data_IF_339424509552
#
_entry.id   IF_339424509552
#
_cell.length_a   1.000
_cell.length_b   1.000
_cell.length_c   1.000
_cell.angle_alpha   90.00
_cell.angle_beta   90.00
_cell.angle_gamma   90.00
#
_symmetry.space_group_name_H-M   'P 1'
#
loop_
_entity.id
_entity.type
_entity.pdbx_description
1 polymer ?
#
# COMPACT_ATOMS: atom_id res chain seq x y z
N UNK A 1 13.11 12.41 -11.71
CA UNK A 1 12.19 11.51 -10.82
C UNK A 1 11.70 11.97 -9.45
N UNK A 2 9.78 11.96 -9.72
CA UNK A 2 9.08 12.16 -8.29
C UNK A 2 9.47 10.90 -7.64
N UNK A 3 9.45 10.94 -6.38
CA UNK A 3 9.30 9.81 -5.37
C UNK A 3 7.95 9.60 -5.10
N UNK A 4 7.41 8.31 -4.76
CA UNK A 4 6.29 8.10 -4.18
C UNK A 4 6.04 7.78 -2.80
N UNK A 5 6.86 7.68 -2.01
CA UNK A 5 7.32 7.31 -1.08
C UNK A 5 8.11 8.30 -0.27
N UNK A 6 8.13 9.39 0.66
CA UNK A 6 8.86 9.94 1.31
C UNK A 6 9.19 9.31 2.59
N UNK A 7 10.10 10.35 3.17
CA UNK A 7 10.27 10.00 4.60
C UNK A 7 9.61 9.95 6.00
N UNK A 8 8.54 11.27 5.99
CA UNK A 8 7.24 11.02 6.19
C UNK A 8 6.60 10.21 6.39
N UNK A 9 5.82 9.46 5.14
CA UNK A 9 5.36 8.36 5.20
C UNK A 9 6.18 7.19 5.81
N UNK A 10 6.81 7.26 5.82
CA UNK A 10 7.66 5.66 6.48
C UNK A 10 7.44 6.20 8.10
N UNK A 11 7.71 7.16 8.41
CA UNK A 11 7.66 7.88 9.82
C UNK A 11 6.38 7.76 10.64
N UNK A 12 5.14 7.78 9.84
CA UNK A 12 3.92 7.85 9.86
C UNK A 12 2.97 6.42 9.88
N UNK A 13 3.47 5.35 9.06
CA UNK A 13 3.91 3.83 9.06
C UNK A 13 4.15 3.30 10.56
N UNK A 14 5.05 3.86 10.64
CA UNK A 14 6.13 3.63 12.23
C UNK A 14 5.13 3.99 13.31
N UNK A 15 4.71 5.04 13.27
CA UNK A 15 4.31 6.09 14.55
C UNK A 15 2.91 5.28 14.78
N UNK A 16 2.21 4.64 13.21
CA UNK A 16 0.98 4.13 13.55
C UNK A 16 1.03 2.65 14.27
N UNK A 17 2.07 2.48 13.81
CA UNK A 17 1.97 0.77 14.43
C UNK A 17 2.57 1.05 16.33
N UNK A 18 3.29 1.86 16.10
CA UNK A 18 3.72 1.90 18.09
C UNK A 18 2.17 2.37 18.20
N UNK A 19 1.70 3.73 17.62
CA UNK A 19 0.05 3.66 18.35
C UNK A 19 -0.87 2.66 18.88
N UNK A 20 -0.18 1.93 17.89
CA UNK A 20 -1.54 0.71 18.01
C UNK A 20 -0.87 -0.45 19.11
N UNK A 21 0.04 -0.71 19.21
CA UNK A 21 0.89 -1.20 19.74
C UNK A 21 0.91 -0.93 21.11
N UNK A 22 0.66 0.70 21.71
CA UNK A 22 0.54 1.41 22.73
C UNK A 22 -0.22 0.96 23.47
N UNK A 23 -1.85 0.80 22.62
CA UNK A 23 -3.25 1.03 22.84
C UNK A 23 -3.13 -0.44 23.77
N UNK A 24 -2.65 -1.40 22.56
CA UNK A 24 -2.80 -3.18 23.17
C UNK A 24 -2.23 -3.06 24.51
N UNK A 25 -0.79 -2.40 24.82
CA UNK A 25 0.23 -2.77 26.05
C UNK A 25 -1.17 -2.19 27.56
N UNK A 26 -1.65 -1.02 26.91
CA UNK A 26 -2.42 -0.11 27.88
C UNK A 26 -3.42 -1.15 28.43
N UNK A 27 -4.40 -1.88 27.32
CA UNK A 27 -5.17 -2.94 27.79
C UNK A 27 -4.85 -3.95 28.20
N UNK A 28 -3.53 -4.19 28.03
CA UNK A 28 -3.14 -5.62 28.93
C UNK A 28 -2.50 -5.62 29.82
N UNK A 29 -2.11 -4.40 30.11
CA UNK A 29 -1.58 -3.77 31.82
C UNK A 29 -3.17 -3.53 32.40
N UNK A 30 -3.75 -3.05 32.33
CA UNK A 30 -5.38 -2.97 32.61
C UNK A 30 -5.92 -4.47 33.35
N UNK A 31 -5.61 -5.31 32.38
CA UNK A 31 -6.28 -7.00 32.62
C UNK A 31 -5.24 -7.33 33.39
N UNK A 32 -3.93 -7.18 33.52
CA UNK A 32 -2.57 -7.76 34.59
C UNK A 32 -3.59 -7.10 36.04
N UNK A 33 -3.89 -5.95 36.03
CA UNK A 33 -4.18 -4.94 37.12
C UNK A 33 -4.99 -5.55 37.74
N UNK A 34 -6.16 -5.98 37.25
CA UNK A 34 -7.56 -6.46 37.39
C UNK A 34 -7.38 -7.80 37.42
N UNK A 35 -6.40 -8.36 36.95
CA UNK A 35 -6.27 -10.18 37.67
C UNK A 35 -5.49 -10.26 38.98
N UNK A 36 -4.56 -9.19 39.08
CA UNK A 36 -4.16 -8.75 40.30
C UNK A 36 -4.62 -8.61 41.59
N UNK A 37 -5.48 -7.55 41.55
CA UNK A 37 -6.34 -7.26 42.50
C UNK A 37 -8.13 -8.14 42.74
N UNK A 38 -8.10 -8.83 41.43
CA UNK A 38 -9.15 -10.32 42.19
C UNK A 38 -8.44 -11.62 42.45
N UNK A 39 -7.20 -11.72 42.59
CA UNK A 39 -6.54 -12.40 43.03
C UNK A 39 -6.12 -11.99 44.50
N UNK A 40 -5.55 -11.05 44.96
CA UNK A 40 -5.55 -10.26 46.36
C UNK A 40 -6.70 -10.50 47.07
N UNK A 41 -7.79 -10.39 46.63
CA UNK A 41 -9.37 -10.28 46.66
C UNK A 41 -9.97 -11.76 47.41
N UNK A 42 -9.67 -12.72 46.37
CA UNK A 42 -9.77 -14.02 46.70
C UNK A 42 -8.67 -14.44 47.99
N UNK A 43 -7.34 -14.07 47.92
CA UNK A 43 -6.62 -14.52 49.17
C UNK A 43 -6.95 -13.88 50.66
N UNK A 44 -7.54 -12.72 50.59
CA UNK A 44 -8.22 -11.95 51.92
C UNK A 44 -9.67 -12.61 52.47
N UNK A 45 -9.64 -13.48 51.70
CA UNK A 45 -11.36 -14.08 52.03
C UNK A 45 -10.86 -15.34 53.19
N UNK A 46 -11.46 -15.26 53.88
CA UNK A 46 -11.79 -16.59 54.32
C UNK A 46 -12.18 -17.86 53.91
N UNK A 47 -12.06 -19.22 53.89
CA UNK A 47 -12.34 -20.65 53.71
C UNK A 47 -13.53 -20.18 53.52
N UNK A 48 -14.14 -21.23 52.32
CA UNK A 48 -15.61 -21.16 52.24
C UNK A 48 -16.58 -20.01 52.23
N UNK A 49 -15.91 -18.85 52.15
CA UNK A 49 -17.07 -17.40 52.28
C UNK A 49 -17.88 -17.55 51.08
N UNK A 50 -19.23 -17.48 51.08
CA UNK A 50 -19.90 -17.30 49.76
C UNK A 50 -19.38 -16.22 48.82
N UNK A 51 -18.59 -14.94 49.28
CA UNK A 51 -18.47 -13.88 48.44
C UNK A 51 -17.13 -14.35 47.62
N UNK A 52 -16.47 -15.30 47.85
CA UNK A 52 -15.18 -15.70 46.78
C UNK A 52 -16.03 -16.25 45.23
N UNK A 53 -17.41 -16.16 45.06
CA UNK A 53 -17.46 -16.36 44.00
C UNK A 53 -17.39 -15.09 42.98
N UNK A 54 -17.74 -14.11 43.74
CA UNK A 54 -17.65 -12.90 42.71
C UNK A 54 -16.47 -12.61 42.11
N UNK A 55 -14.86 -12.79 42.63
CA UNK A 55 -13.65 -12.50 41.84
C UNK A 55 -13.69 -13.32 40.56
N UNK A 56 -13.94 -14.93 41.06
CA UNK A 56 -14.49 -15.87 40.07
C UNK A 56 -15.15 -15.60 38.46
N UNK A 57 -15.79 -15.17 38.98
CA UNK A 57 -17.45 -14.54 37.59
C UNK A 57 -16.85 -13.44 37.24
N UNK A 58 -16.16 -12.35 37.85
CA UNK A 58 -15.29 -11.45 37.09
C UNK A 58 -14.57 -11.39 36.26
N UNK A 59 -13.40 -12.15 37.32
CA UNK A 59 -12.35 -12.94 36.10
C UNK A 59 -12.57 -13.54 34.66
N UNK A 60 -13.71 -14.63 34.68
CA UNK A 60 -13.98 -15.20 33.78
C UNK A 60 -14.64 -14.29 32.82
N UNK A 61 -15.45 -13.52 33.17
CA UNK A 61 -16.14 -12.41 32.16
C UNK A 61 -14.73 -11.15 31.65
N UNK A 62 -14.38 -11.04 32.36
CA UNK A 62 -12.86 -10.27 31.91
C UNK A 62 -12.49 -10.90 30.84
N UNK A 63 -11.65 -11.98 31.09
CA UNK A 63 -10.89 -13.08 30.27
C UNK A 63 -11.87 -13.64 29.35
N UNK A 64 -13.01 -13.58 29.09
CA UNK A 64 -13.61 -13.81 27.72
C UNK A 64 -13.61 -12.59 26.54
N UNK A 65 -14.12 -11.29 27.54
CA UNK A 65 -14.03 -10.12 26.79
C UNK A 65 -12.38 -9.48 25.82
N UNK A 66 -11.53 -9.82 27.04
CA UNK A 66 -9.88 -9.61 26.79
C UNK A 66 -9.32 -10.51 25.31
N UNK A 67 -10.36 -11.93 25.47
CA UNK A 67 -9.52 -13.05 24.05
C UNK A 67 -10.49 -12.33 23.00
N UNK A 68 -12.05 -11.65 23.27
CA UNK A 68 -12.31 -11.09 21.92
C UNK A 68 -11.95 -9.91 21.14
N UNK A 69 -11.24 -9.52 22.39
CA UNK A 69 -10.02 -8.06 22.23
C UNK A 69 -9.05 -8.17 20.99
N UNK A 70 -8.14 -9.22 21.85
CA UNK A 70 -6.73 -9.69 21.22
C UNK A 70 -7.06 -10.20 19.81
N UNK A 71 -7.91 -11.25 20.16
CA UNK A 71 -8.67 -11.62 18.36
C UNK A 71 -9.00 -10.42 17.35
N UNK A 72 -9.70 -9.59 17.64
CA UNK A 72 -10.27 -8.99 16.77
C UNK A 72 -9.02 -7.81 16.62
N UNK A 73 -8.65 -7.25 17.79
CA UNK A 73 -6.84 -5.99 17.47
C UNK A 73 -6.18 -6.10 17.16
N UNK A 74 -5.74 -7.73 17.76
CA UNK A 74 -4.35 -8.14 17.08
C UNK A 74 -4.41 -8.65 15.47
N UNK A 75 -5.41 -9.26 15.44
CA UNK A 75 -5.86 -9.83 14.05
C UNK A 75 -5.93 -9.23 13.05
N UNK A 76 -6.87 -8.24 13.19
CA UNK A 76 -6.98 -7.36 11.91
C UNK A 76 -6.36 -6.16 11.74
N UNK A 77 -6.39 -4.99 12.66
CA UNK A 77 -5.81 -3.94 12.74
C UNK A 77 -4.37 -3.68 13.16
N UNK A 78 -4.07 -4.80 13.87
CA UNK A 78 -2.41 -4.31 14.07
C UNK A 78 -2.09 -5.51 12.53
N UNK A 79 -2.23 -6.78 12.53
CA UNK A 79 -1.93 -7.62 11.26
C UNK A 79 -1.61 -6.45 10.23
N UNK A 80 -2.86 -5.66 9.53
CA UNK A 80 -2.77 -5.21 8.58
C UNK A 80 -1.56 -4.15 8.53
N UNK A 81 -2.02 -3.06 9.67
CA UNK A 81 -0.83 -2.06 9.60
C UNK A 81 0.51 -2.49 9.75
N UNK A 82 1.47 -3.63 10.16
CA UNK A 82 2.61 -4.32 10.60
C UNK A 82 2.86 -4.76 9.09
N UNK A 83 1.97 -5.49 7.85
CA UNK A 83 2.00 -5.71 6.69
C UNK A 83 2.40 -4.71 5.74
N UNK A 84 1.66 -3.36 6.11
CA UNK A 84 2.24 -2.11 5.61
C UNK A 84 3.31 -1.72 5.54
N UNK A 85 3.84 -1.72 7.11
CA UNK A 85 5.43 -1.40 7.75
C UNK A 85 6.49 -1.73 6.84
N UNK A 86 6.12 -2.99 7.27
CA UNK A 86 6.97 -4.05 6.34
C UNK A 86 6.97 -4.38 4.76
N UNK A 87 6.15 -3.87 4.05
CA UNK A 87 6.14 -3.48 2.65
C UNK A 87 7.03 -1.86 2.27
N UNK A 88 6.62 -1.07 3.00
CA UNK A 88 7.34 0.31 3.07
C UNK A 88 8.39 0.07 3.24
N UNK A 89 9.12 -0.31 4.38
CA UNK A 89 10.47 -1.01 5.18
C UNK A 89 11.40 -1.47 3.94
N UNK A 90 10.55 -2.52 3.11
CA UNK A 90 11.33 -3.31 2.01
C UNK A 90 11.55 -2.43 0.89
N UNK A 91 11.02 -1.36 0.62
CA UNK A 91 10.69 -0.83 -0.42
C UNK A 91 11.50 0.42 0.00
N UNK A 92 12.36 0.65 1.06
CA UNK A 92 13.28 1.67 1.61
C UNK A 92 14.71 0.95 1.26
N UNK A 93 14.69 -0.48 1.20
CA UNK A 93 16.32 -0.97 2.02
C UNK A 93 16.63 -1.43 0.64
N UNK A 94 15.60 -2.10 -0.18
CA UNK A 94 15.54 -3.35 -1.48
C UNK A 94 16.18 -2.92 -2.25
N UNK A 95 16.37 -4.24 -3.65
CA UNK A 95 16.64 -3.35 -4.66
C UNK A 95 16.09 -3.11 -5.63
N UNK A 96 16.06 -1.95 -6.04
CA UNK A 96 15.54 -1.06 -7.13
C UNK A 96 16.02 -1.18 -8.62
N UNK A 97 14.96 -1.39 -9.17
CA UNK A 97 15.30 -1.93 -11.22
C UNK A 97 14.88 -0.67 -11.49
N UNK A 98 15.00 0.84 -12.67
CA UNK A 98 14.88 1.14 -13.12
C UNK A 98 14.56 0.38 -14.66
N UNK A 99 12.80 1.25 -14.85
CA UNK A 99 12.15 0.91 -16.42
C UNK A 99 12.27 1.52 -16.92
N UNK A 100 12.16 2.00 -18.41
CA UNK A 100 11.48 2.67 -18.86
C UNK A 100 10.05 2.03 -19.84
N UNK A 101 9.25 2.33 -20.30
CA UNK A 101 8.24 1.91 -20.21
C UNK A 101 6.91 2.74 -21.05
N UNK A 102 6.16 2.13 -21.70
CA UNK A 102 4.65 3.26 -22.20
C UNK A 102 3.39 2.71 -21.44
N UNK A 103 2.90 3.70 -20.83
CA UNK A 103 1.73 3.63 -20.17
C UNK A 103 0.56 2.91 -20.81
N UNK A 104 -0.26 1.82 -20.64
CA UNK A 104 -1.68 1.16 -21.35
C UNK A 104 -2.51 1.50 -20.42
N UNK A 105 -2.42 1.53 -19.27
CA UNK A 105 -4.06 2.01 -18.89
C UNK A 105 -3.84 1.58 -16.96
N UNK A 106 -4.85 1.68 -16.22
CA UNK A 106 -4.85 1.00 -15.40
C UNK A 106 -5.73 0.07 -15.09
N UNK A 107 -5.09 -1.53 -14.16
CA UNK A 107 -6.71 -2.68 -14.43
C UNK A 107 -6.58 -2.19 -12.88
N UNK A 108 -8.17 -2.27 -12.25
CA UNK A 108 -8.59 -2.03 -10.78
C UNK A 108 -9.16 -3.40 -10.90
N UNK A 109 -8.44 -4.31 -10.84
CA UNK A 109 -8.33 -5.77 -10.49
C UNK A 109 -8.59 -5.51 -8.50
N UNK A 110 -9.39 -6.14 -7.56
CA UNK A 110 -9.08 -6.12 -6.74
C UNK A 110 -8.21 -6.85 -6.24
N UNK A 111 -6.48 -6.21 -5.94
CA UNK A 111 -5.44 -7.10 -6.14
C UNK A 111 -4.27 -6.70 -4.57
N UNK A 112 -4.33 -7.65 -3.62
CA UNK A 112 -3.57 -7.80 -2.43
C UNK A 112 -2.36 -8.46 -2.79
N UNK A 113 -1.23 -7.25 -3.28
CA UNK A 113 -0.13 -8.02 -2.90
C UNK A 113 0.55 -8.00 -1.49
N UNK A 114 1.29 -8.95 -1.13
CA UNK A 114 1.58 -8.64 0.34
C UNK A 114 1.36 -8.45 1.54
N UNK A 115 -0.19 -8.57 1.32
CA UNK A 115 -1.55 -8.30 2.29
C UNK A 115 -1.47 -6.84 2.53
N UNK A 116 -1.08 -6.01 1.02
CA UNK A 116 -1.13 -4.60 0.93
C UNK A 116 -2.31 -4.52 -0.32
N UNK A 117 -3.19 -3.65 -0.03
CA UNK A 117 -4.15 -3.36 -1.42
C UNK A 117 -3.44 -2.49 -2.12
N UNK A 118 -3.34 -3.06 -3.70
CA UNK A 118 -2.65 -2.65 -4.79
C UNK A 118 -2.97 -2.58 -6.06
N UNK A 119 -3.10 -1.49 -6.96
CA UNK A 119 -3.71 -1.26 -8.26
C UNK A 119 -2.57 -1.61 -8.92
N UNK A 120 -2.92 -2.03 -9.82
CA UNK A 120 -2.26 -2.91 -11.27
C UNK A 120 -1.96 -1.88 -12.29
N UNK A 121 -0.51 -1.57 -12.33
CA UNK A 121 -0.71 -0.60 -13.70
C UNK A 121 0.31 -1.00 -14.83
N UNK A 122 -0.27 -1.23 -16.22
CA UNK A 122 0.04 -1.72 -17.18
C UNK A 122 0.88 -1.00 -17.99
N UNK A 123 1.73 -1.41 -18.29
CA UNK A 123 3.07 -1.02 -19.43
C UNK A 123 3.42 -2.02 -20.13
N UNK A 124 3.93 -1.55 -21.44
CA UNK A 124 4.55 -2.14 -22.39
C UNK A 124 5.58 -1.85 -22.46
N UNK A 125 6.16 -3.00 -22.58
CA UNK A 125 8.18 -2.81 -22.95
C UNK A 125 8.33 -3.80 -24.32
N UNK A 126 9.19 -3.05 -25.05
CA UNK A 126 9.65 -3.85 -25.79
C UNK A 126 10.78 -4.89 -25.60
N UNK A 127 10.21 -6.36 -26.05
CA UNK A 127 11.11 -7.49 -26.01
C UNK A 127 12.28 -7.46 -26.61
N UNK A 128 13.29 -7.41 -26.43
CA UNK A 128 14.62 -7.69 -27.50
C UNK A 128 14.51 -8.82 -27.78
N UNK A 129 14.14 -9.92 -26.65
CA UNK A 129 14.51 -11.24 -26.92
C UNK A 129 13.33 -12.03 -27.81
N UNK A 130 12.14 -11.41 -27.61
CA UNK A 130 10.97 -12.21 -28.39
C UNK A 130 10.77 -11.10 -29.66
N UNK A 131 11.16 -9.79 -29.89
CA UNK A 131 10.84 -8.50 -30.68
C UNK A 131 9.45 -8.68 -30.81
N UNK A 132 8.63 -8.41 -29.69
CA UNK A 132 7.14 -8.23 -29.49
C UNK A 132 7.18 -7.49 -28.02
N UNK A 133 6.19 -7.04 -28.45
CA UNK A 133 5.47 -6.19 -27.10
C UNK A 133 4.77 -6.82 -25.80
N UNK A 134 5.33 -6.73 -24.68
CA UNK A 134 5.47 -7.47 -23.56
C UNK A 134 4.25 -6.69 -22.67
N UNK A 135 3.32 -7.16 -21.92
CA UNK A 135 2.70 -6.71 -21.36
C UNK A 135 3.44 -6.53 -19.84
N UNK A 136 3.61 -5.38 -19.27
CA UNK A 136 4.11 -5.59 -17.65
C UNK A 136 3.35 -5.19 -16.76
N UNK A 137 2.85 -5.77 -15.55
CA UNK A 137 2.01 -5.25 -14.39
C UNK A 137 3.24 -4.93 -13.78
N UNK A 138 3.09 -3.51 -12.96
CA UNK A 138 3.73 -2.75 -11.86
C UNK A 138 2.58 -2.33 -10.66
N UNK A 139 2.44 -2.45 -9.43
CA UNK A 139 1.71 -1.78 -7.98
C UNK A 139 1.72 -0.38 -7.93
N UNK A 140 0.85 -0.11 -8.05
CA UNK A 140 0.79 1.33 -7.31
C UNK A 140 -0.10 0.85 -5.57
N UNK A 141 0.37 1.54 -4.87
CA UNK A 141 -0.15 1.81 -3.66
C UNK A 141 -1.98 2.59 -3.30
N UNK A 142 -2.95 1.61 -3.26
CA UNK A 142 -3.93 2.51 -3.15
C UNK A 142 -4.22 3.50 -2.14
N UNK A 143 -3.13 3.67 -0.94
CA UNK A 143 -3.28 4.85 -0.03
C UNK A 143 -2.50 5.94 -0.66
N UNK A 144 -1.98 5.83 -1.61
CA UNK A 144 -1.42 6.66 -2.13
C UNK A 144 -2.27 7.67 -3.22
N UNK A 145 -2.28 8.88 -3.63
CA UNK A 145 -2.71 9.58 -4.90
C UNK A 145 -2.46 9.11 -6.00
N UNK A 146 -3.51 8.88 -6.97
CA UNK A 146 -3.19 7.61 -8.38
C UNK A 146 -2.07 9.21 -9.15
N UNK A 147 -0.94 8.33 -9.99
CA UNK A 147 -0.37 8.92 -10.39
C UNK A 147 -1.10 9.65 -11.88
N UNK A 148 -0.92 10.77 -12.18
CA UNK A 148 -1.38 11.49 -13.83
C UNK A 148 -0.88 11.08 -15.25
N UNK A 149 -0.60 9.86 -14.69
CA UNK A 149 -0.54 8.82 -15.89
C UNK A 149 -1.86 8.88 -16.96
N UNK A 150 -1.20 9.13 -18.58
CA UNK A 150 -1.86 9.49 -19.42
C UNK A 150 -1.85 7.99 -20.46
N UNK A 151 -2.65 7.71 -20.99
CA UNK A 151 -2.72 6.42 -21.95
C UNK A 151 -1.97 6.71 -23.23
N UNK A 152 -0.20 6.06 -23.21
CA UNK A 152 0.36 6.21 -24.39
C UNK A 152 1.65 7.18 -23.53
N UNK A 153 1.84 7.49 -22.40
CA UNK A 153 3.19 8.77 -21.34
C UNK A 153 4.20 7.32 -21.76
N UNK A 154 5.21 8.20 -22.03
CA UNK A 154 6.44 7.21 -21.59
C UNK A 154 7.03 7.37 -20.22
N UNK A 155 7.23 6.58 -19.53
CA UNK A 155 7.25 7.01 -18.08
C UNK A 155 7.95 5.71 -17.85
N UNK A 156 9.52 6.08 -17.01
CA UNK A 156 10.87 5.74 -16.76
C UNK A 156 10.62 5.78 -14.82
N UNK A 157 10.10 4.82 -14.48
CA UNK A 157 10.29 4.62 -13.25
C UNK A 157 11.02 3.53 -12.36
N UNK A 158 11.05 3.13 -11.26
CA UNK A 158 11.25 2.79 -10.13
C UNK A 158 10.72 1.68 -9.84
N UNK A 159 10.96 0.67 -9.78
CA UNK A 159 10.28 -0.52 -9.44
C UNK A 159 11.16 -1.26 -8.29
N UNK A 160 10.53 -2.06 -7.27
CA UNK A 160 10.86 -2.77 -6.24
C UNK A 160 9.71 -3.51 -5.33
N UNK A 161 9.90 -5.12 -5.58
CA UNK A 161 8.83 -6.21 -5.64
C UNK A 161 7.70 -5.49 -6.16
N UNK A 162 7.66 -5.38 -7.70
CA UNK A 162 6.86 -4.78 -8.46
C UNK A 162 6.28 -3.24 -8.12
N UNK A 163 6.48 -3.01 -6.98
CA UNK A 163 5.72 -1.42 -6.48
C UNK A 163 6.53 -0.64 -6.83
N UNK A 164 5.45 0.39 -7.52
CA UNK A 164 6.28 2.03 -7.82
C UNK A 164 6.94 2.98 -6.91
N UNK A 165 8.13 3.01 -6.49
CA UNK A 165 8.71 3.38 -5.83
C UNK A 165 8.90 5.19 -6.15
N UNK A 166 9.81 5.17 -7.84
CA UNK A 166 9.64 6.62 -7.86
C UNK A 166 9.29 6.59 -9.28
N UNK A 167 8.97 7.62 -9.86
CA UNK A 167 8.44 7.71 -11.52
C UNK A 167 9.26 9.14 -12.18
N UNK A 168 9.16 9.39 -13.90
CA UNK A 168 9.26 10.76 -14.29
C UNK A 168 8.67 9.69 -15.43
N UNK A 169 7.91 11.00 -16.00
CA UNK A 169 7.43 11.73 -17.34
C UNK A 169 8.38 11.62 -18.15
N UNK A 170 8.67 11.12 -19.36
CA UNK A 170 9.97 11.49 -19.96
C UNK A 170 9.05 12.08 -21.24
N UNK A 171 8.16 11.48 -21.43
CA UNK A 171 7.44 12.04 -22.92
C UNK A 171 5.69 11.93 -22.52
N UNK A 172 4.85 12.95 -23.01
CA UNK A 172 3.41 12.95 -23.12
C UNK A 172 2.60 12.39 -24.00
N UNK A 173 1.67 11.53 -24.10
CA UNK A 173 0.80 11.09 -25.25
C UNK A 173 0.81 12.68 -26.42
N UNK A 174 0.27 13.79 -25.44
CA UNK A 174 -0.34 15.12 -26.21
C UNK A 174 1.13 15.49 -27.01
N UNK A 175 2.29 14.98 -26.88
CA UNK A 175 3.50 15.52 -27.59
C UNK A 175 3.44 14.31 -29.00
N UNK A 176 3.21 13.48 -28.96
CA UNK A 176 2.67 11.94 -30.11
C UNK A 176 1.55 12.43 -31.16
N UNK A 177 0.89 13.00 -30.48
CA UNK A 177 -0.60 13.24 -31.79
C UNK A 177 -0.34 14.38 -32.31
N UNK A 178 1.05 15.66 -31.34
CA UNK A 178 1.12 16.63 -32.47
C UNK A 178 2.08 16.32 -33.54
N UNK A 179 3.29 15.81 -33.47
CA UNK A 179 3.99 15.12 -33.95
C UNK A 179 3.97 14.22 -34.96
N UNK A 180 3.08 13.44 -34.52
CA UNK A 180 2.36 12.63 -36.20
C UNK A 180 1.55 13.18 -36.96
N UNK A 181 0.54 14.83 -36.37
CA UNK A 181 0.00 15.50 -36.81
C UNK A 181 0.86 16.61 -38.06
N UNK A 182 1.90 17.02 -37.27
CA UNK A 182 3.33 17.55 -37.87
C UNK A 182 4.00 17.05 -39.37
N UNK A 183 3.65 15.59 -38.97
CA UNK A 183 4.90 14.31 -39.84
C UNK A 183 3.55 14.17 -41.02
N UNK A 184 2.46 14.51 -40.74
CA UNK A 184 1.39 14.58 -41.86
C UNK A 184 1.36 15.48 -43.02
N UNK A 185 2.03 16.77 -43.19
CA UNK A 185 1.46 17.50 -43.53
C UNK A 185 3.07 18.14 -44.64
N UNK A 186 3.50 17.05 -45.62
CA UNK A 186 4.12 18.04 -46.68
C UNK A 186 3.46 18.64 -47.53
N UNK A 187 3.36 19.93 -48.12
CA UNK A 187 3.31 20.65 -49.34
C UNK A 187 2.05 19.76 -50.36
N UNK A 188 0.83 20.55 -50.63
CA UNK A 188 0.27 20.22 -52.05
C UNK A 188 0.66 21.99 -52.26
N UNK A 189 1.86 22.36 -53.28
CA UNK A 189 1.49 23.38 -53.63
C UNK A 189 0.90 23.85 -54.76
N UNK A 190 -0.13 25.06 -54.66
CA UNK A 190 -1.23 25.48 -55.55
C UNK A 190 -0.38 25.51 -56.70
N UNK A 191 -0.73 24.74 -57.59
CA UNK A 191 -0.79 24.72 -58.97
C UNK A 191 -1.46 26.15 -60.12
N UNK A 192 -0.31 26.72 -60.53
CA UNK A 192 -1.45 27.90 -61.61
C UNK A 192 -2.40 27.17 -62.10
N UNK A 193 -3.18 27.88 -62.61
CA UNK A 193 -4.65 28.12 -64.18
C UNK A 193 -3.81 28.08 -65.21
N UNK A 194 -3.81 26.95 -65.77
CA UNK A 194 -3.84 27.07 -67.23
C UNK A 194 -4.89 28.12 -67.77
N UNK A 195 -4.60 29.34 -68.46
CA UNK A 195 -5.79 29.96 -69.59
C UNK A 195 -5.70 29.83 -70.83
N UNK A 196 -6.82 29.16 -71.83
CA UNK A 196 -6.74 28.56 -73.38
C UNK A 196 -6.28 29.85 -74.25
#
# INVERSE_FOLDING_TARGET
MQRVYTDEDFNDAADQRKRVARVFWIVLAVYIALAAASLIYYTSLPYKDKMQSLPKTVMFISTALFVVFLFLYMGIKYHRINKYYKMVYYLSEGLKNVEENYFVGFELNDLQKDSVDAISCVFKTWSYKKKEWMRREAYWDVEKRLPPFEKGDLVKYVVQSNFIVAYEIEEKAEKQENENEAVTLPAVGEEKPVVF
#
